data_IF_478800842799
#
_entry.id   IF_478800842799
#
_cell.length_a   1.000
_cell.length_b   1.000
_cell.length_c   1.000
_cell.angle_alpha   90.00
_cell.angle_beta   90.00
_cell.angle_gamma   90.00
#
_symmetry.space_group_name_H-M   'P 1'
#
loop_
_entity.id
_entity.type
_entity.pdbx_description
1 polymer ?
#
# COMPACT_ATOMS: atom_id res chain seq x y z
N UNK A 1 3.97 1.32 -16.37
CA UNK A 1 3.51 0.46 -15.64
C UNK A 1 2.84 1.34 -14.57
N UNK A 2 1.62 0.28 -14.14
CA UNK A 2 0.69 0.85 -12.99
C UNK A 2 1.41 0.20 -12.04
N UNK A 3 1.47 0.78 -10.83
CA UNK A 3 2.45 0.27 -9.72
C UNK A 3 0.95 0.23 -8.75
N UNK A 4 0.97 -0.71 -7.68
CA UNK A 4 -0.08 -0.40 -6.31
C UNK A 4 0.97 -0.70 -5.28
N UNK A 5 0.67 -0.01 -4.20
CA UNK A 5 0.63 -0.21 -2.84
C UNK A 5 -0.65 0.06 -1.73
N UNK A 6 -0.66 -1.13 -1.36
CA UNK A 6 -1.94 -1.66 -0.23
C UNK A 6 -1.36 -2.06 1.12
N UNK A 7 -2.28 -1.38 1.95
CA UNK A 7 -2.34 -2.15 3.29
C UNK A 7 -2.80 -3.55 3.34
N UNK A 8 -2.31 -4.50 3.67
CA UNK A 8 -2.52 -5.73 3.38
C UNK A 8 -3.45 -6.15 4.81
N UNK A 9 -4.72 -6.14 4.19
CA UNK A 9 -6.33 -6.41 5.16
C UNK A 9 -6.65 -7.77 5.28
N UNK A 10 -5.99 -8.73 4.77
CA UNK A 10 -5.64 -10.30 4.82
C UNK A 10 -5.30 -10.81 5.85
N UNK A 11 -5.61 -11.88 6.61
CA UNK A 11 -5.17 -12.91 7.12
C UNK A 11 -5.62 -12.41 8.77
N UNK A 12 -5.54 -10.78 8.87
CA UNK A 12 -5.67 -10.40 10.14
C UNK A 12 -6.29 -11.55 11.24
N UNK A 13 -6.06 -11.24 12.65
CA UNK A 13 -6.60 -11.55 13.95
C UNK A 13 -7.48 -10.26 13.99
N UNK A 14 -8.85 -11.32 15.00
CA UNK A 14 -9.71 -10.06 15.82
C UNK A 14 -9.31 -8.65 16.39
N UNK A 15 -8.15 -9.01 17.35
CA UNK A 15 -7.55 -7.81 17.41
C UNK A 15 -6.84 -6.89 16.54
N UNK A 16 -6.07 -7.47 15.81
CA UNK A 16 -5.83 -6.36 14.48
C UNK A 16 -6.46 -6.11 13.61
N UNK A 17 -7.68 -6.88 13.44
CA UNK A 17 -8.89 -5.90 12.55
C UNK A 17 -9.44 -4.97 13.39
N UNK A 18 -10.18 -4.68 14.91
CA UNK A 18 -10.43 -4.11 15.32
C UNK A 18 -9.23 -2.76 15.53
N UNK A 19 -7.91 -3.18 15.20
CA UNK A 19 -7.04 -1.67 15.18
C UNK A 19 -6.76 -1.06 14.01
N UNK A 20 -6.98 -1.93 13.04
CA UNK A 20 -7.12 -1.57 11.85
C UNK A 20 -8.53 -0.61 11.21
N UNK A 21 -9.22 -1.19 11.85
CA UNK A 21 -10.84 -0.42 11.36
C UNK A 21 -10.77 0.81 12.56
N UNK A 22 -10.32 1.11 13.80
CA UNK A 22 -10.01 2.39 14.82
C UNK A 22 -9.16 3.16 14.00
N UNK A 23 -8.24 2.37 13.53
CA UNK A 23 -7.31 3.18 12.86
C UNK A 23 -7.64 4.18 11.19
N UNK A 24 -8.52 3.43 10.72
CA UNK A 24 -9.14 3.62 9.23
C UNK A 24 -9.04 5.18 8.90
N UNK A 25 -9.71 5.76 9.36
CA UNK A 25 -9.49 7.52 9.58
C UNK A 25 -8.25 7.78 9.14
N UNK A 26 -7.36 7.57 9.97
CA UNK A 26 -6.03 8.14 9.85
C UNK A 26 -4.65 7.94 8.64
N UNK A 27 -5.23 6.41 8.28
CA UNK A 27 -4.99 5.87 7.69
C UNK A 27 -5.32 6.34 6.08
N UNK A 28 -6.66 6.19 5.66
CA UNK A 28 -7.42 7.28 4.90
C UNK A 28 -6.79 8.70 4.54
N UNK A 29 -6.61 9.60 5.59
CA UNK A 29 -6.16 11.12 5.28
C UNK A 29 -4.62 10.80 5.70
N UNK A 30 -3.77 9.83 5.76
CA UNK A 30 -2.42 9.88 5.38
C UNK A 30 -2.40 9.35 3.95
N UNK A 31 -2.95 8.54 3.18
CA UNK A 31 -2.85 8.14 2.13
C UNK A 31 -3.65 9.22 1.16
N UNK A 32 -4.68 9.90 1.25
CA UNK A 32 -5.22 11.14 0.65
C UNK A 32 -4.16 12.06 0.44
N UNK A 33 -3.31 12.47 1.64
CA UNK A 33 -2.20 13.69 2.32
C UNK A 33 -1.40 13.19 1.03
N UNK A 34 -1.03 12.02 0.80
CA UNK A 34 0.43 11.58 0.31
C UNK A 34 -0.76 11.60 -1.47
N UNK A 35 -1.30 11.39 -2.17
CA UNK A 35 -1.85 11.54 -3.48
C UNK A 35 -2.02 13.04 -3.73
N UNK A 36 -2.18 14.21 -2.54
CA UNK A 36 -2.00 15.50 -2.76
C UNK A 36 -0.89 15.96 -2.97
N UNK A 37 -0.09 15.51 -2.41
CA UNK A 37 1.49 16.12 -2.55
C UNK A 37 2.31 15.30 -3.25
N UNK A 38 1.45 14.70 -4.15
CA UNK A 38 2.21 13.94 -5.81
C UNK A 38 0.87 13.96 -6.35
N UNK A 39 0.66 14.99 -6.66
CA UNK A 39 -1.10 14.88 -7.86
C UNK A 39 0.10 15.06 -9.08
N UNK A 40 1.81 15.09 -9.00
CA UNK A 40 2.62 15.58 -10.17
C UNK A 40 2.91 14.14 -10.40
N UNK A 41 2.83 13.30 -9.70
CA UNK A 41 3.36 11.70 -9.73
C UNK A 41 2.06 11.09 -10.90
N UNK A 42 0.58 11.34 -10.44
CA UNK A 42 -1.06 11.35 -10.56
C UNK A 42 -1.01 9.90 -9.56
N UNK A 43 -0.38 9.93 -8.43
CA UNK A 43 -1.27 9.50 -7.92
C UNK A 43 -2.46 9.23 -7.31
N UNK A 44 -3.19 7.97 -7.44
CA UNK A 44 -4.63 7.84 -7.09
C UNK A 44 -4.77 7.40 -5.93
N UNK A 45 -5.62 7.29 -5.12
CA UNK A 45 -6.04 7.00 -3.80
C UNK A 45 -6.96 5.46 -4.21
N UNK A 46 -6.70 4.65 -3.87
CA UNK A 46 -7.44 3.24 -3.34
C UNK A 46 -8.05 3.20 -2.17
N UNK A 47 -10.01 3.60 -2.38
CA UNK A 47 -10.36 3.16 -0.53
C UNK A 47 -11.75 2.61 -1.35
N UNK A 48 -11.89 1.49 -0.87
CA UNK A 48 -12.98 0.78 -1.04
C UNK A 48 -12.73 -0.25 0.15
N UNK A 49 -13.35 0.62 1.47
CA UNK A 49 -13.49 -0.13 2.93
C UNK A 49 -14.98 0.10 3.47
N UNK A 50 -15.80 -0.28 2.43
CA UNK A 50 -17.66 -0.23 2.63
C UNK A 50 -17.89 -1.89 3.23
N UNK A 51 -17.01 -2.75 3.17
CA UNK A 51 -17.06 -4.08 3.99
C UNK A 51 -17.37 -3.95 5.60
N UNK A 52 -18.06 -4.62 6.45
CA UNK A 52 -17.70 -5.27 7.12
C UNK A 52 -16.13 -5.89 7.73
N UNK A 53 -16.28 -6.88 6.72
CA UNK A 53 -14.69 -7.83 6.60
C UNK A 53 -13.98 -6.83 6.16
N UNK A 54 -12.68 -7.25 7.17
CA UNK A 54 -11.36 -6.25 6.44
C UNK A 54 -10.73 -7.17 5.34
N UNK A 55 -11.21 -8.58 5.13
CA UNK A 55 -10.31 -9.19 4.19
C UNK A 55 -10.69 -8.70 3.12
N UNK A 56 -11.84 -7.91 2.60
CA UNK A 56 -12.35 -7.16 1.20
C UNK A 56 -12.05 -6.06 1.37
N UNK A 57 -11.23 -5.25 2.07
CA UNK A 57 -10.74 -3.89 1.55
C UNK A 57 -9.83 -4.01 1.00
N UNK A 58 -10.05 -2.63 -0.18
CA UNK A 58 -8.87 -2.09 -0.69
C UNK A 58 -8.19 -0.64 -0.39
N UNK A 59 -6.98 -0.78 0.52
CA UNK A 59 -6.60 0.55 0.82
C UNK A 59 -4.75 1.08 0.98
N UNK A 60 -5.47 2.21 -0.12
CA UNK A 60 -3.74 1.89 -0.08
C UNK A 60 -3.58 3.17 -1.63
N UNK A 61 -2.65 3.28 -2.61
CA UNK A 61 -2.48 4.28 -3.89
C UNK A 61 -2.14 3.54 -5.01
N UNK A 62 -2.53 3.66 -5.99
CA UNK A 62 -1.73 3.39 -7.46
C UNK A 62 -1.19 4.80 -7.64
N UNK A 63 0.07 4.40 -8.79
CA UNK A 63 0.19 5.48 -9.25
C UNK A 63 1.63 5.08 -10.78
N UNK A 64 1.40 5.89 -11.79
CA UNK A 64 2.05 5.66 -12.57
C UNK A 64 3.53 5.59 -12.61
N UNK A 65 4.80 4.41 -12.63
CA UNK A 65 5.75 4.31 -12.37
C UNK A 65 6.82 4.27 -13.41
N UNK A 66 7.72 5.04 -14.65
CA UNK A 66 8.53 4.94 -14.83
C UNK A 66 10.11 4.72 -14.93
N UNK A 67 10.40 4.52 -13.61
CA UNK A 67 11.87 4.68 -13.27
C UNK A 67 11.93 3.97 -11.73
N UNK A 68 12.70 2.82 -11.48
CA UNK A 68 13.29 2.58 -9.92
C UNK A 68 13.16 3.78 -9.12
N UNK A 69 13.60 4.80 -9.27
CA UNK A 69 13.64 5.89 -8.47
C UNK A 69 12.51 6.50 -7.71
N UNK A 70 11.38 6.10 -8.55
CA UNK A 70 10.22 6.66 -7.76
C UNK A 70 9.57 6.08 -7.06
N UNK A 71 10.37 5.01 -7.30
CA UNK A 71 9.56 3.51 -5.84
C UNK A 71 10.18 3.86 -4.33
N UNK A 72 11.50 4.60 -4.19
CA UNK A 72 11.80 4.74 -2.67
C UNK A 72 11.04 5.65 -1.66
N UNK A 73 10.35 6.87 -2.16
CA UNK A 73 9.71 7.44 -1.70
C UNK A 73 8.37 6.77 -1.08
N UNK A 74 7.46 6.37 -2.41
CA UNK A 74 6.35 5.53 -2.28
C UNK A 74 6.73 4.09 -1.17
N UNK A 75 7.59 3.37 -1.19
CA UNK A 75 7.97 2.07 -0.24
C UNK A 75 7.99 2.84 0.94
N UNK A 76 9.14 3.93 0.94
CA UNK A 76 9.06 4.82 2.38
C UNK A 76 8.27 5.13 3.27
N UNK A 77 6.83 5.68 2.53
CA UNK A 77 5.53 5.74 3.28
C UNK A 77 5.65 5.00 3.29
N UNK A 78 4.89 3.70 2.76
CA UNK A 78 4.42 2.73 3.62
C UNK A 78 5.49 1.65 4.43
N UNK A 79 6.36 2.16 4.33
CA UNK A 79 6.80 1.51 5.81
C UNK A 79 6.85 2.18 6.84
N UNK A 80 6.76 3.44 6.56
CA UNK A 80 6.29 4.68 7.86
C UNK A 80 4.74 4.32 8.49
N UNK A 81 3.68 3.96 7.43
CA UNK A 81 2.90 3.24 7.65
C UNK A 81 2.57 2.25 8.76
N UNK A 82 3.15 1.40 7.98
CA UNK A 82 3.29 -0.16 8.54
C UNK A 82 4.29 -0.38 9.67
N UNK A 83 4.96 0.68 10.02
CA UNK A 83 5.42 0.99 11.50
C UNK A 83 4.65 1.60 12.31
N UNK A 84 3.70 2.50 11.82
CA UNK A 84 2.80 3.21 12.94
C UNK A 84 1.78 2.56 13.35
N UNK A 85 1.38 1.65 12.21
CA UNK A 85 -0.25 1.26 12.61
C UNK A 85 0.11 -0.05 13.25
N UNK A 86 1.51 -0.96 12.69
CA UNK A 86 1.68 -2.16 13.08
C UNK A 86 0.88 -3.48 11.85
N UNK A 87 0.86 -3.03 10.79
CA UNK A 87 0.16 -3.54 9.65
C UNK A 87 1.57 -4.17 8.66
N UNK A 88 0.73 -5.31 7.60
CA UNK A 88 1.88 -5.42 6.84
C UNK A 88 1.17 -4.85 5.18
N UNK A 89 2.12 -4.72 4.25
CA UNK A 89 1.27 -4.01 3.03
C UNK A 89 1.64 -4.88 1.87
N UNK A 90 1.02 -4.89 0.49
CA UNK A 90 1.22 -5.27 -0.84
C UNK A 90 1.80 -4.35 -1.48
N UNK A 91 2.43 -5.03 -2.13
CA UNK A 91 2.71 -3.90 -3.53
C UNK A 91 2.42 -4.88 -4.92
N UNK A 92 2.46 -4.49 -5.61
CA UNK A 92 2.60 -5.24 -6.96
C UNK A 92 1.90 -4.12 -8.58
N UNK A 93 1.46 -4.54 -9.89
CA UNK A 93 1.58 -3.78 -10.92
C UNK A 93 0.24 -4.33 -11.11
N UNK A 94 -0.93 -3.14 -11.76
CA UNK A 94 -1.94 -3.20 -12.25
C UNK A 94 -1.83 -3.42 -13.90
N UNK A 95 -2.39 -4.77 -14.36
CA UNK A 95 -2.18 -4.80 -15.77
C UNK A 95 -3.57 -5.19 -16.14
N UNK A 96 -4.18 -4.52 -17.44
CA UNK A 96 -5.51 -4.88 -17.85
C UNK A 96 -6.74 -5.08 -16.29
N UNK A 97 -6.48 -4.18 -15.12
CA UNK A 97 -7.63 -4.15 -14.08
C UNK A 97 -7.08 -4.97 -13.21
N UNK A 98 -6.00 -5.98 -13.66
CA UNK A 98 -6.07 -7.22 -12.25
C UNK A 98 -5.04 -6.79 -11.70
N UNK A 99 -4.46 -6.90 -10.37
CA UNK A 99 -3.39 -6.62 -9.43
C UNK A 99 -2.87 -7.84 -9.61
N UNK A 100 -1.40 -7.82 -9.66
CA UNK A 100 -0.25 -9.19 -9.73
C UNK A 100 0.34 -8.50 -8.51
N UNK A 101 0.37 -8.36 -7.50
CA UNK A 101 1.35 -8.63 -6.29
C UNK A 101 2.42 -9.01 -6.36
N UNK A 102 3.81 -8.68 -6.13
CA UNK A 102 5.34 -8.97 -6.68
C UNK A 102 6.08 -9.09 -5.02
N UNK A 103 5.50 -8.28 -3.69
CA UNK A 103 6.04 -8.63 -2.90
C UNK A 103 5.66 -8.40 -1.51
N UNK A 104 4.81 -8.68 -0.20
CA UNK A 104 4.49 -8.13 1.30
C UNK A 104 5.97 -7.55 2.13
N UNK A 105 5.13 -6.64 2.54
CA UNK A 105 6.50 -6.11 3.41
C UNK A 105 5.66 -5.42 5.10
N UNK A 106 6.36 -5.20 5.84
CA UNK A 106 5.69 -4.68 7.05
C UNK A 106 6.09 -5.22 8.31
N UNK A 107 5.17 -5.56 9.20
CA UNK A 107 4.88 -6.01 10.46
C UNK A 107 5.42 -6.84 10.84
N UNK A 108 5.28 -7.95 9.76
CA UNK A 108 5.60 -9.05 9.80
C UNK A 108 6.42 -9.93 8.77
N UNK A 109 6.68 -8.93 7.48
CA UNK A 109 7.47 -9.18 6.83
C UNK A 109 8.87 -8.69 6.77
N UNK A 110 9.23 -7.67 7.58
CA UNK A 110 10.10 -6.79 7.56
C UNK A 110 9.88 -5.84 6.80
N UNK A 111 11.02 -5.21 6.82
CA UNK A 111 11.15 -3.69 5.76
C UNK A 111 11.36 -3.87 4.76
N UNK A 112 9.84 -2.82 3.78
CA UNK A 112 9.78 -3.17 2.30
C UNK A 112 11.38 -2.54 1.56
N UNK A 113 12.48 -3.10 0.93
CA UNK A 113 13.30 -2.67 -0.26
C UNK A 113 12.60 -2.60 -1.48
N UNK A 114 12.92 -0.80 -1.70
CA UNK A 114 12.68 -0.25 -2.91
C UNK A 114 13.13 -0.86 -4.28
N UNK A 115 14.49 -1.48 -3.88
CA UNK A 115 15.44 -1.79 -5.24
C UNK A 115 15.04 -3.62 -5.21
N UNK A 116 14.90 -4.14 -4.29
CA UNK A 116 14.47 -5.59 -4.52
C UNK A 116 12.93 -5.74 -5.31
N UNK A 117 12.07 -4.45 -4.80
CA UNK A 117 10.49 -4.28 -5.28
C UNK A 117 10.78 -3.86 -7.15
N UNK A 118 11.45 -2.64 -6.92
CA UNK A 118 11.36 -2.51 -8.06
C UNK A 118 12.50 -3.84 -9.40
N UNK A 119 13.58 -5.19 -8.88
CA UNK A 119 13.68 -6.02 -9.60
C UNK A 119 12.67 -7.13 -9.43
N UNK A 120 11.52 -6.94 -8.52
CA UNK A 120 10.62 -7.97 -9.08
C UNK A 120 9.36 -7.43 -9.91
N UNK A 121 8.90 -6.23 -10.20
CA UNK A 121 8.43 -5.04 -10.87
C UNK A 121 9.02 -5.02 -12.55
N UNK A 122 10.05 -5.52 -12.74
CA UNK A 122 11.01 -5.58 -13.74
C UNK A 122 11.90 -3.93 -14.04
N UNK A 123 11.32 -3.14 -12.93
CA UNK A 123 11.64 -1.42 -13.51
C UNK A 123 13.12 -1.23 -13.75
#
# INVERSE_FOLDING_TARGET
MLVYLLVACDGLDEKQEKKLKRNLPDLQGALQAYVEENEAANAALMNECQSDECEDWVLGISQPVKKKAALKPLVAFFNDLAKKYAVDCEVGSIEDDQRDPVSYFGKQEGQGDAFLIAAYLGL
#
